data_IF_680471998652
#
_entry.id   IF_680471998652
#
_cell.length_a   1.000
_cell.length_b   1.000
_cell.length_c   1.000
_cell.angle_alpha   90.00
_cell.angle_beta   90.00
_cell.angle_gamma   90.00
#
_symmetry.space_group_name_H-M   'P 1'
#
loop_
_entity.id
_entity.type
_entity.pdbx_description
1 polymer ?
#
# COMPACT_ATOMS: atom_id res chain seq x y z
N UNK A 1 -6.62 10.19 18.02
CA UNK A 1 -7.44 9.29 16.46
C UNK A 1 -6.47 8.20 16.00
N UNK A 2 -7.07 7.05 16.27
CA UNK A 2 -5.80 6.11 15.43
C UNK A 2 -6.48 6.57 13.90
N UNK A 3 -5.07 6.32 12.83
CA UNK A 3 -5.40 6.06 11.50
C UNK A 3 -4.68 5.39 10.83
N UNK A 4 -4.58 4.38 10.80
CA UNK A 4 -3.89 3.27 9.79
C UNK A 4 -4.82 3.10 8.18
N UNK A 5 -4.67 2.19 7.28
CA UNK A 5 -5.74 1.92 6.13
C UNK A 5 -7.06 2.00 6.62
N UNK A 6 -7.94 1.94 5.88
CA UNK A 6 -9.31 1.94 6.49
C UNK A 6 -9.77 1.47 4.78
N UNK A 7 -11.14 0.78 5.16
CA UNK A 7 -12.23 0.35 4.44
C UNK A 7 -11.66 -0.50 3.55
N UNK A 8 -10.55 -1.61 3.28
CA UNK A 8 -9.73 -2.20 2.57
C UNK A 8 -10.96 -3.88 2.00
N UNK A 9 -10.78 -3.74 0.81
CA UNK A 9 -11.30 -4.69 -0.03
C UNK A 9 -10.82 -5.99 -0.50
N UNK A 10 -10.58 -7.08 -0.14
CA UNK A 10 -9.55 -7.87 -1.05
C UNK A 10 -10.47 -7.86 -2.66
N UNK A 11 -9.01 -7.52 -3.15
CA UNK A 11 -9.71 -8.13 -4.53
C UNK A 11 -9.09 -9.25 -5.94
N UNK A 12 -8.27 -9.70 -5.43
CA UNK A 12 -7.31 -10.63 -5.80
C UNK A 12 -6.25 -11.09 -4.58
N UNK A 13 -6.70 -12.47 -4.29
CA UNK A 13 -5.29 -13.17 -3.52
C UNK A 13 -5.72 -13.73 -2.12
N UNK A 14 -5.50 -14.29 -2.03
CA UNK A 14 -5.79 -15.20 -0.31
C UNK A 14 -4.63 -13.72 0.89
N UNK A 15 -5.78 -13.12 1.22
CA UNK A 15 -5.19 -12.15 2.11
C UNK A 15 -6.54 -11.83 3.18
N UNK A 16 -5.73 -11.69 4.52
CA UNK A 16 -6.30 -11.77 5.35
C UNK A 16 -6.20 -10.02 6.37
N UNK A 17 -6.93 -9.11 5.86
CA UNK A 17 -6.71 -7.72 7.17
C UNK A 17 -7.50 -7.72 8.28
N UNK A 18 -6.62 -7.91 9.30
CA UNK A 18 -6.86 -7.50 10.49
C UNK A 18 -5.61 -6.71 11.97
N UNK A 19 -6.29 -6.66 13.11
CA UNK A 19 -5.51 -5.57 13.92
C UNK A 19 -4.83 -6.72 14.23
N UNK A 20 -3.62 -5.70 14.26
CA UNK A 20 -2.15 -6.16 15.07
C UNK A 20 -2.26 -5.48 16.86
N UNK A 21 -1.09 -5.80 16.88
CA UNK A 21 -0.79 -5.36 18.44
C UNK A 21 -0.58 -3.72 18.49
N UNK A 22 -1.49 -3.60 19.76
CA UNK A 22 -0.95 -1.97 19.89
C UNK A 22 -1.38 -1.06 18.89
N UNK A 23 -2.60 -1.83 18.11
CA UNK A 23 -4.18 -0.77 17.25
C UNK A 23 -2.88 -0.85 15.96
N UNK A 24 -1.94 -1.57 15.71
CA UNK A 24 -1.48 -1.20 14.15
C UNK A 24 -2.13 -2.37 13.11
N UNK A 25 -1.78 -2.15 11.96
CA UNK A 25 -2.70 -3.00 11.01
C UNK A 25 -1.49 -4.34 11.00
N UNK A 26 -2.34 -5.42 10.10
CA UNK A 26 -1.52 -6.58 10.30
C UNK A 26 -2.58 -6.71 8.77
N UNK A 27 -1.89 -7.50 7.95
CA UNK A 27 -1.72 -8.30 6.60
C UNK A 27 -1.30 -9.23 6.09
N UNK A 28 -2.23 -9.98 6.10
CA UNK A 28 -1.37 -11.87 6.39
C UNK A 28 -1.66 -12.21 5.01
N UNK A 29 -0.63 -12.39 4.07
CA UNK A 29 -1.05 -12.51 2.63
C UNK A 29 -0.54 -14.00 2.34
N UNK A 30 -1.23 -14.99 2.26
CA UNK A 30 -0.50 -16.14 2.13
C UNK A 30 0.00 -16.97 0.39
N UNK A 31 -0.81 -15.88 -0.45
CA UNK A 31 -0.96 -16.06 -2.09
C UNK A 31 0.42 -15.29 -2.56
N UNK A 32 0.72 -15.32 -3.84
CA UNK A 32 2.20 -14.51 -4.36
C UNK A 32 1.65 -13.09 -4.72
N UNK A 33 0.68 -12.91 -5.40
CA UNK A 33 0.44 -11.50 -5.75
C UNK A 33 -1.28 -11.11 -4.84
N UNK A 34 -1.21 -10.29 -4.61
CA UNK A 34 -2.41 -9.48 -3.82
C UNK A 34 -2.92 -8.48 -4.20
N UNK A 35 -4.35 -8.39 -4.01
CA UNK A 35 -4.46 -6.90 -4.61
C UNK A 35 -5.68 -6.33 -3.37
N UNK A 36 -5.93 -5.20 -3.07
CA UNK A 36 -6.41 -4.68 -1.84
C UNK A 36 -7.09 -3.39 -2.22
N UNK A 37 -7.97 -2.77 -2.49
CA UNK A 37 -8.60 -1.67 -2.73
C UNK A 37 -8.98 -1.08 -1.19
N UNK A 38 -8.26 0.09 -1.21
CA UNK A 38 -8.70 1.38 0.15
C UNK A 38 -10.20 2.33 0.16
N UNK A 39 -10.23 2.30 0.99
CA UNK A 39 -10.72 3.95 0.81
C UNK A 39 -9.85 4.94 1.43
N UNK A 40 -9.24 4.49 2.56
CA UNK A 40 -7.87 5.56 2.80
C UNK A 40 -6.95 4.46 2.89
N UNK A 41 -5.81 4.84 2.36
CA UNK A 41 -4.79 4.56 2.64
C UNK A 41 -3.58 5.21 3.22
N UNK A 42 -3.26 5.94 4.47
CA UNK A 42 -2.62 6.48 5.51
C UNK A 42 -2.06 5.74 6.84
N UNK A 43 -1.24 6.16 7.09
CA UNK A 43 -0.59 5.59 8.30
C UNK A 43 -0.56 6.92 9.25
N UNK A 44 -0.95 6.85 10.44
CA UNK A 44 -0.54 8.19 11.24
C UNK A 44 1.18 7.87 12.19
N UNK A 45 1.18 8.83 12.58
CA UNK A 45 2.90 8.86 13.42
C UNK A 45 2.63 8.19 14.53
N UNK A 46 3.59 7.22 15.23
CA UNK A 46 3.54 5.93 15.93
C UNK A 46 2.61 4.81 15.68
N UNK A 47 2.09 4.86 14.28
CA UNK A 47 0.80 3.27 13.49
C UNK A 47 2.15 2.74 12.84
N UNK A 48 1.43 1.46 12.72
CA UNK A 48 2.28 0.69 12.02
C UNK A 48 1.47 -0.15 11.10
N UNK A 49 1.46 -0.02 9.42
CA UNK A 49 0.73 -1.16 8.53
C UNK A 49 2.23 -2.62 8.37
N UNK A 50 1.88 -3.57 9.08
CA UNK A 50 2.89 -4.38 8.48
C UNK A 50 1.98 -5.32 7.64
N UNK A 51 2.65 -5.78 6.42
CA UNK A 51 2.26 -6.71 5.21
C UNK A 51 3.03 -8.08 6.02
N UNK A 52 2.80 -9.37 6.24
CA UNK A 52 4.04 -10.65 6.07
C UNK A 52 2.56 -11.14 4.90
N UNK A 53 3.87 -11.02 3.89
CA UNK A 53 3.91 -12.26 2.49
C UNK A 53 4.75 -13.74 2.55
N UNK A 54 4.05 -14.64 1.55
CA UNK A 54 4.84 -15.59 1.47
C UNK A 54 6.06 -15.66 1.52
N UNK A 55 6.58 -14.37 1.28
CA UNK A 55 8.31 -14.42 0.77
C UNK A 55 8.81 -12.72 0.52
N UNK A 56 9.94 -12.76 -0.28
CA UNK A 56 10.44 -11.73 -0.18
C UNK A 56 9.83 -11.38 -1.97
N UNK A 57 9.79 -12.45 -2.38
CA UNK A 57 9.27 -12.78 -4.13
C UNK A 57 7.32 -12.09 -4.27
N UNK A 58 6.60 -12.18 -2.98
CA UNK A 58 5.38 -11.81 -2.31
C UNK A 58 5.17 -9.97 -2.98
N UNK A 59 3.74 -9.84 -3.93
CA UNK A 59 3.45 -8.71 -4.07
C UNK A 59 2.27 -7.88 -3.57
N UNK A 60 2.20 -7.08 -2.98
CA UNK A 60 0.72 -6.54 -2.72
C UNK A 60 0.30 -5.39 -3.19
N UNK A 61 -0.62 -5.24 -3.85
CA UNK A 61 -1.06 -3.93 -5.05
C UNK A 61 -2.38 -3.46 -3.85
N UNK A 62 -1.57 -2.34 -3.19
CA UNK A 62 -2.86 -1.67 -2.59
C UNK A 62 -3.22 0.08 -3.40
N UNK A 63 -4.67 -0.21 -3.81
CA UNK A 63 -5.53 1.28 -4.31
C UNK A 63 -6.36 1.52 -4.22
N UNK A 64 -6.34 2.96 -3.72
CA UNK A 64 -7.05 3.82 -3.04
C UNK A 64 -7.90 4.07 -4.21
N UNK A 65 -9.34 4.02 -3.99
CA UNK A 65 -10.52 4.24 -4.84
C UNK A 65 -11.62 5.59 -4.56
N UNK A 66 -11.07 6.07 -3.55
CA UNK A 66 -11.49 7.57 -2.98
C UNK A 66 -11.04 8.42 -3.21
N UNK A 67 -11.70 9.56 -3.41
CA UNK A 67 -10.86 11.02 -3.31
C UNK A 67 -9.97 11.33 -2.38
N UNK A 68 -9.29 10.32 -1.56
CA UNK A 68 -8.75 10.92 -0.26
C UNK A 68 -6.83 10.75 -0.35
N UNK A 69 -5.73 11.47 -0.41
CA UNK A 69 -4.60 10.97 -0.56
C UNK A 69 -4.02 10.50 0.41
N UNK A 70 -3.11 9.83 -0.05
CA UNK A 70 -2.39 9.08 1.30
C UNK A 70 -0.93 9.81 2.07
N UNK A 71 -1.41 9.60 3.51
CA UNK A 71 -0.25 10.34 4.51
C UNK A 71 0.30 9.28 4.85
N UNK A 72 1.44 9.17 5.12
CA UNK A 72 2.58 7.81 5.79
C UNK A 72 3.24 8.51 6.22
N UNK A 73 2.44 9.15 7.69
CA UNK A 73 3.57 9.40 9.15
C UNK A 73 4.10 8.48 9.98
N UNK A 74 3.37 7.00 9.89
CA UNK A 74 3.90 6.16 10.61
C UNK A 74 4.92 4.91 9.97
N UNK A 75 4.87 3.81 10.11
CA UNK A 75 5.47 2.80 9.49
C UNK A 75 5.23 1.63 8.66
N UNK A 76 5.24 2.03 7.62
CA UNK A 76 4.96 1.13 6.37
C UNK A 76 6.37 -0.41 6.57
N UNK A 77 5.79 -1.27 6.67
CA UNK A 77 6.94 -2.90 6.83
C UNK A 77 6.00 -3.82 6.10
N UNK A 78 6.88 -4.37 5.40
CA UNK A 78 6.70 -5.54 4.45
C UNK A 78 7.77 -6.82 4.36
N UNK A 79 7.93 -7.94 4.58
CA UNK A 79 8.59 -8.70 3.91
C UNK A 79 9.13 -9.11 2.28
N UNK A 80 7.92 -8.58 2.02
CA UNK A 80 7.66 -8.66 0.09
C UNK A 80 7.33 -7.36 -0.17
N UNK A 81 6.88 -7.53 -1.13
CA UNK A 81 6.92 -5.47 -2.06
C UNK A 81 5.85 -5.33 -1.96
N UNK A 82 5.38 -3.90 -2.26
CA UNK A 82 4.57 -3.32 -2.08
C UNK A 82 4.08 -2.25 -2.73
N UNK A 83 2.84 -2.02 -3.60
CA UNK A 83 2.92 -1.04 -4.48
C UNK A 83 1.15 -0.05 -3.87
N UNK A 84 1.59 1.06 -4.21
CA UNK A 84 0.57 1.73 -3.21
C UNK A 84 0.37 3.18 -4.60
N UNK A 85 -1.02 3.20 -5.02
CA UNK A 85 -1.61 3.42 -6.30
C UNK A 85 -2.73 4.48 -5.46
N UNK A 86 -2.06 5.95 -5.73
CA UNK A 86 -3.42 7.17 -5.26
C UNK A 86 -3.56 8.21 -6.61
N UNK A 87 -4.33 8.19 -7.44
CA UNK A 87 -4.38 9.32 -8.23
C UNK A 87 -4.19 10.80 -7.38
N UNK A 88 -5.06 10.69 -5.76
CA UNK A 88 -5.16 11.46 -5.20
C UNK A 88 -3.95 12.39 -4.88
N UNK A 89 -2.62 11.74 -4.53
CA UNK A 89 -1.50 11.77 -4.38
C UNK A 89 -0.37 10.97 -2.83
N UNK A 90 0.37 10.78 -2.76
CA UNK A 90 0.93 10.13 -2.07
C UNK A 90 2.08 11.25 -1.50
N UNK A 91 2.11 11.48 0.10
CA UNK A 91 2.95 11.91 0.74
C UNK A 91 3.59 10.97 2.32
N UNK A 92 4.82 10.58 2.00
CA UNK A 92 5.79 10.19 3.06
C UNK A 92 6.28 11.17 3.79
N UNK A 93 5.88 11.39 5.22
CA UNK A 93 6.19 12.45 5.37
C UNK A 93 7.29 12.84 6.97
N UNK A 94 7.66 13.62 7.12
CA UNK A 94 8.72 13.69 8.21
C UNK A 94 8.62 12.45 9.16
N UNK A 95 9.38 11.19 9.45
CA UNK A 95 9.13 10.32 10.36
C UNK A 95 8.68 9.25 9.98
N UNK A 96 7.99 9.13 8.98
CA UNK A 96 7.43 8.18 8.38
C UNK A 96 8.57 7.12 7.51
N UNK A 97 8.36 5.91 7.76
CA UNK A 97 9.28 5.08 7.58
C UNK A 97 8.83 3.86 6.88
N UNK A 98 9.49 4.10 5.59
CA UNK A 98 8.93 2.26 4.71
C UNK A 98 10.35 1.39 4.71
N UNK A 99 9.60 -0.04 5.44
CA UNK A 99 11.00 -0.97 5.31
C UNK A 99 10.49 -2.39 4.70
N UNK A 100 10.75 -2.45 3.33
CA UNK A 100 10.16 -2.93 2.38
C UNK A 100 11.25 -3.61 1.45
N UNK A 101 10.59 -5.05 0.63
CA UNK A 101 11.64 -5.92 0.09
C UNK A 101 11.57 -4.77 -1.38
N UNK A 102 10.57 -4.04 -1.50
CA UNK A 102 10.43 -3.26 -3.48
C UNK A 102 9.33 -2.41 -2.69
N UNK A 103 9.36 -1.42 -3.08
CA UNK A 103 8.37 -0.25 -3.24
C UNK A 103 8.23 0.04 -4.51
N UNK A 104 6.78 0.80 -4.85
CA UNK A 104 6.11 1.65 -6.24
C UNK A 104 5.34 2.31 -5.10
N UNK A 105 5.39 3.91 -5.82
CA UNK A 105 4.58 4.87 -5.27
C UNK A 105 3.99 5.18 -6.70
N UNK A 106 2.85 5.27 -6.80
CA UNK A 106 2.59 5.94 -8.34
C UNK A 106 0.85 6.71 -7.84
N UNK A 107 0.73 7.72 -8.80
CA UNK A 107 -0.39 8.56 -9.00
C UNK A 107 -0.84 8.01 -9.47
N UNK A 108 -0.57 7.07 -11.10
CA UNK A 108 -0.89 6.81 -12.29
C UNK A 108 -1.78 5.45 -11.61
N UNK A 109 -2.04 4.77 -12.49
CA UNK A 109 -2.80 3.39 -11.88
C UNK A 109 -1.94 2.60 -12.62
N UNK A 110 -2.21 1.08 -12.60
CA UNK A 110 -2.10 0.00 -13.78
C UNK A 110 -3.05 -1.01 -13.39
N UNK A 111 -3.31 -1.41 -14.66
CA UNK A 111 -4.25 -2.89 -14.44
C UNK A 111 -4.00 -3.83 -13.71
N UNK A 112 -4.76 -4.54 -13.08
CA UNK A 112 -4.73 -5.70 -12.46
C UNK A 112 -4.28 -6.53 -13.35
N UNK A 113 -4.37 -6.63 -14.66
CA UNK A 113 -4.76 -8.05 -15.51
C UNK A 113 -2.35 -7.50 -15.66
N UNK A 114 -2.01 -6.43 -16.19
CA UNK A 114 -0.64 -6.26 -16.08
C UNK A 114 0.05 -6.71 -14.93
N UNK A 115 -0.50 -6.07 -13.64
CA UNK A 115 -0.08 -6.43 -12.30
C UNK A 115 0.19 -8.14 -12.10
N UNK A 116 -1.36 -8.55 -12.10
CA UNK A 116 -0.72 -9.77 -12.08
C UNK A 116 -0.40 -10.83 -12.85
N UNK A 117 -0.15 -10.28 -14.51
CA UNK A 117 1.05 -11.07 -15.27
C UNK A 117 2.42 -10.90 -15.02
N UNK A 118 3.22 -9.64 -14.14
CA UNK A 118 3.79 -9.83 -13.76
C UNK A 118 5.18 -9.58 -14.33
N UNK A 119 4.91 -8.93 -15.89
CA UNK A 119 5.78 -8.12 -17.50
C UNK A 119 5.55 -7.01 -16.74
N UNK A 120 5.99 -6.16 -18.15
CA UNK A 120 6.06 -4.75 -18.05
C UNK A 120 4.80 -4.29 -17.94
N UNK A 121 4.49 -3.67 -16.89
CA UNK A 121 3.54 -2.70 -16.27
C UNK A 121 3.66 -1.10 -16.94
N UNK A 122 2.31 -1.19 -17.22
CA UNK A 122 1.62 0.58 -17.85
C UNK A 122 1.22 1.12 -17.09
N UNK A 123 2.10 2.36 -16.24
CA UNK A 123 1.25 3.29 -15.14
C UNK A 123 0.62 4.17 -16.10
N UNK A 124 -0.62 4.60 -16.23
CA UNK A 124 -1.34 5.49 -17.61
C UNK A 124 -2.97 5.90 -16.42
N UNK A 125 -3.27 7.24 -16.78
CA UNK A 125 -4.28 7.97 -16.07
C UNK A 125 -4.00 9.42 -16.22
N UNK A 126 -4.83 9.72 -15.95
CA UNK A 126 -4.88 11.52 -15.44
C UNK A 126 -4.84 12.02 -14.19
N UNK A 127 -3.52 12.40 -13.88
CA UNK A 127 -3.09 12.97 -12.16
C UNK A 127 -2.47 14.22 -12.32
N UNK A 128 -2.70 15.06 -11.57
CA UNK A 128 -2.05 16.46 -11.06
C UNK A 128 -1.65 16.32 -10.06
N UNK A 129 -1.75 15.45 -9.48
CA UNK A 129 -1.05 14.81 -8.19
C UNK A 129 0.40 14.29 -8.14
N UNK A 130 1.12 14.48 -6.54
CA UNK A 130 2.60 14.15 -7.02
C UNK A 130 2.67 12.65 -5.51
N UNK A 131 4.25 12.49 -5.77
CA UNK A 131 4.44 11.25 -5.01
C UNK A 131 5.84 12.39 -4.31
N UNK A 132 5.49 13.02 -3.09
CA UNK A 132 6.69 13.26 -2.02
C UNK A 132 7.20 12.23 -1.18
N UNK A 133 8.28 12.48 -1.42
CA UNK A 133 9.11 11.64 -0.07
C UNK A 133 10.14 12.44 0.95
N UNK A 134 9.76 12.50 2.34
CA UNK A 134 10.31 13.30 3.28
C UNK A 134 10.99 12.64 4.73
N UNK A 135 10.29 11.05 4.49
CA UNK A 135 10.68 9.78 5.12
C UNK A 135 11.81 9.27 4.82
N UNK A 136 12.00 7.90 5.35
CA UNK A 136 13.17 7.33 4.97
C UNK A 136 12.53 5.84 4.36
#
# INVERSE_FOLDING_TARGET
>A
MRANPSGGVVVNGAIEIGDGLNGNLLINQTSQKGIINWEDFSISAGEITQFVQPGAGGSTLNRVVSGNPSAIHGALQANGKIFVINPNGIMVGPGGSIDVAGLVLSTLDVSDADYLAGGDMIFSGNSGAGVQNFGR
#
